data_IF_418368131889
#
_entry.id   IF_418368131889
#
_cell.length_a   1.000
_cell.length_b   1.000
_cell.length_c   1.000
_cell.angle_alpha   90.00
_cell.angle_beta   90.00
_cell.angle_gamma   90.00
#
_symmetry.space_group_name_H-M   'P 1'
#
loop_
_entity.id
_entity.type
_entity.pdbx_description
1 polymer ?
#
# COMPACT_ATOMS: atom_id res chain seq x y z
N UNK A 1 21.12 5.38 18.49
CA UNK A 1 20.70 6.60 18.19
C UNK A 1 19.15 7.29 18.29
N UNK A 2 18.50 7.53 19.21
CA UNK A 2 16.81 6.99 18.64
C UNK A 2 16.52 8.29 17.36
N UNK A 3 16.21 7.67 16.35
CA UNK A 3 15.43 8.62 15.27
C UNK A 3 13.56 8.75 16.27
N UNK A 4 13.55 10.30 17.01
CA UNK A 4 13.00 10.13 17.37
C UNK A 4 11.71 11.02 16.19
N UNK A 5 10.81 10.29 15.51
CA UNK A 5 10.10 10.51 14.30
C UNK A 5 9.73 11.91 14.48
N UNK A 6 10.51 12.91 15.45
CA UNK A 6 10.19 14.51 15.31
C UNK A 6 10.23 15.21 13.55
N UNK A 7 10.96 14.57 12.81
CA UNK A 7 11.70 15.04 11.61
C UNK A 7 11.25 14.42 10.39
N UNK A 8 10.97 13.13 9.81
CA UNK A 8 11.16 13.22 8.60
C UNK A 8 9.64 12.81 8.02
N UNK A 9 9.65 13.45 6.90
CA UNK A 9 8.68 13.37 6.01
C UNK A 9 9.49 11.83 5.01
N UNK A 10 8.39 11.21 5.28
CA UNK A 10 8.58 9.77 4.32
C UNK A 10 8.52 10.29 2.21
N UNK A 11 8.29 10.77 2.23
CA UNK A 11 8.83 11.39 0.66
C UNK A 11 9.90 12.20 0.48
N UNK A 12 11.36 11.38 0.14
CA UNK A 12 12.20 12.32 -0.22
C UNK A 12 12.79 12.83 -1.34
N UNK A 13 11.59 12.84 -1.92
CA UNK A 13 11.54 13.86 -3.30
C UNK A 13 11.20 15.03 -2.35
N UNK A 14 12.05 16.59 -3.08
CA UNK A 14 11.57 17.50 -3.08
C UNK A 14 9.86 17.92 -3.54
N UNK A 15 9.22 19.22 -2.69
CA UNK A 15 7.82 19.93 -3.00
C UNK A 15 7.77 19.98 -4.59
N UNK A 16 8.81 20.33 -5.18
CA UNK A 16 8.58 21.26 -6.33
C UNK A 16 8.15 19.89 -7.32
N UNK A 17 8.73 18.19 -7.33
CA UNK A 17 8.79 17.13 -7.76
C UNK A 17 7.27 16.42 -7.21
N UNK A 18 6.88 16.42 -6.21
CA UNK A 18 5.80 15.60 -5.71
C UNK A 18 4.34 15.97 -6.04
N UNK A 19 4.19 17.56 -5.70
CA UNK A 19 3.19 18.33 -6.03
C UNK A 19 2.31 17.93 -7.12
N UNK A 20 3.54 18.25 -8.89
CA UNK A 20 2.82 17.70 -10.15
C UNK A 20 2.26 16.18 -10.02
N UNK A 21 3.48 15.61 -9.40
CA UNK A 21 2.90 14.25 -9.83
C UNK A 21 1.30 13.79 -9.26
N UNK A 22 1.66 14.06 -7.91
CA UNK A 22 -0.01 14.07 -6.97
C UNK A 22 -1.08 14.49 -7.88
N UNK A 23 -0.60 15.79 -7.83
CA UNK A 23 -1.68 16.33 -9.13
C UNK A 23 -2.52 16.11 -10.30
N UNK A 24 -1.15 15.23 -10.98
CA UNK A 24 -1.50 14.73 -12.24
C UNK A 24 -2.05 13.75 -11.69
N UNK A 25 -1.88 12.92 -10.68
CA UNK A 25 -2.35 11.51 -10.43
C UNK A 25 -4.29 11.67 -9.77
N UNK A 26 -4.24 13.50 -9.05
CA UNK A 26 -5.78 13.31 -9.01
C UNK A 26 -6.33 13.88 -9.93
N UNK A 27 -5.90 14.50 -11.31
CA UNK A 27 -6.41 14.71 -12.56
C UNK A 27 -6.73 13.33 -13.39
N UNK A 28 -5.82 12.74 -13.18
CA UNK A 28 -6.46 11.42 -13.82
C UNK A 28 -7.29 10.66 -12.87
N UNK A 29 -7.47 10.31 -11.85
CA UNK A 29 -8.55 10.33 -11.17
C UNK A 29 -10.17 11.07 -11.52
N UNK A 30 -10.06 11.82 -11.29
CA UNK A 30 -10.88 13.18 -11.93
C UNK A 30 -11.39 12.31 -13.38
N UNK A 31 -10.55 12.53 -14.45
CA UNK A 31 -10.90 12.33 -15.66
C UNK A 31 -11.54 10.60 -15.27
N UNK A 32 -11.01 9.80 -14.96
CA UNK A 32 -11.54 8.36 -14.97
C UNK A 32 -13.05 8.43 -14.73
N UNK A 33 -13.10 8.83 -13.29
CA UNK A 33 -14.58 9.10 -13.14
C UNK A 33 -15.69 9.45 -13.91
N UNK A 34 -15.21 10.81 -14.67
CA UNK A 34 -15.90 11.22 -15.44
C UNK A 34 -16.50 10.30 -16.66
N UNK A 35 -14.85 9.74 -17.45
CA UNK A 35 -14.73 9.38 -18.57
C UNK A 35 -14.92 7.70 -18.70
N UNK A 36 -14.35 6.92 -17.75
CA UNK A 36 -14.18 5.41 -17.69
C UNK A 36 -14.88 4.80 -16.70
N UNK A 37 -15.69 5.27 -15.99
CA UNK A 37 -16.52 4.51 -14.77
C UNK A 37 -17.55 3.53 -14.90
N UNK A 38 -17.52 3.58 -16.24
CA UNK A 38 -18.37 2.42 -16.74
C UNK A 38 -18.72 0.78 -16.30
N UNK A 39 -17.56 0.24 -16.70
CA UNK A 39 -17.27 -1.02 -16.97
C UNK A 39 -17.14 -1.24 -15.01
N UNK A 40 -17.31 -2.40 -14.33
CA UNK A 40 -16.54 -2.80 -12.96
C UNK A 40 -15.21 -2.66 -12.93
N UNK A 41 -14.36 -2.90 -14.23
CA UNK A 41 -12.95 -2.86 -14.42
C UNK A 41 -12.57 -1.72 -13.61
N UNK A 42 -13.10 -1.16 -14.85
CA UNK A 42 -12.34 0.90 -14.81
C UNK A 42 -12.82 1.14 -13.13
N UNK A 43 -14.15 0.78 -12.44
CA UNK A 43 -14.12 1.49 -11.40
C UNK A 43 -13.08 0.73 -10.56
N UNK A 44 -12.59 -0.27 -10.26
CA UNK A 44 -11.70 -0.98 -9.52
C UNK A 44 -10.18 -0.09 -9.26
N UNK A 45 -10.20 -0.39 -10.64
CA UNK A 45 -8.59 0.61 -11.14
C UNK A 45 -8.89 1.61 -10.76
N UNK A 46 -10.02 2.65 -11.00
CA UNK A 46 -9.98 4.01 -10.28
C UNK A 46 -9.83 4.33 -8.66
N UNK A 47 -10.51 3.15 -7.90
CA UNK A 47 -10.43 2.74 -6.55
C UNK A 47 -9.46 2.60 -6.23
N UNK A 48 -8.38 1.72 -6.83
CA UNK A 48 -6.31 1.55 -6.36
C UNK A 48 -5.92 2.75 -6.56
N UNK A 49 -6.36 3.58 -7.91
CA UNK A 49 -5.54 5.41 -7.90
C UNK A 49 -5.72 5.88 -6.47
N UNK A 50 -7.09 6.13 -6.51
CA UNK A 50 -8.01 6.82 -4.99
C UNK A 50 -6.97 6.48 -3.58
N UNK A 51 -7.14 4.99 -3.35
CA UNK A 51 -6.15 4.68 -2.45
C UNK A 51 -4.84 5.17 -2.82
N UNK A 52 -3.97 5.45 -3.66
CA UNK A 52 -2.59 5.30 -3.78
C UNK A 52 -2.23 6.56 -3.83
N UNK A 53 -3.70 7.46 -3.97
CA UNK A 53 -3.12 8.85 -3.90
C UNK A 53 -3.22 9.70 -2.32
N UNK A 54 -4.19 9.05 -1.42
CA UNK A 54 -4.53 9.21 -0.14
C UNK A 54 -2.86 8.47 0.57
N UNK A 55 -2.75 7.23 -0.06
CA UNK A 55 -1.49 7.26 0.38
C UNK A 55 -0.26 8.03 0.13
N UNK A 56 -0.30 8.44 -1.21
CA UNK A 56 0.99 9.50 -1.42
C UNK A 56 0.52 11.10 -0.87
N UNK A 57 -0.84 11.59 -0.11
CA UNK A 57 -0.73 12.54 0.41
C UNK A 57 -0.21 12.67 2.23
N UNK A 58 -0.79 11.56 2.25
CA UNK A 58 -0.34 10.89 3.76
C UNK A 58 1.05 10.74 3.98
N UNK A 59 1.74 10.87 3.22
CA UNK A 59 3.45 10.60 3.06
C UNK A 59 4.07 11.71 2.97
N UNK A 60 3.18 12.98 2.49
CA UNK A 60 3.84 14.13 1.89
C UNK A 60 4.18 15.22 3.85
N UNK A 61 5.42 15.85 3.93
CA UNK A 61 5.49 16.40 5.01
C UNK A 61 4.74 17.88 5.27
N UNK A 62 4.31 17.98 4.24
CA UNK A 62 3.20 19.65 4.56
C UNK A 62 1.97 18.91 4.63
N UNK A 63 1.50 17.80 4.30
CA UNK A 63 0.20 17.49 4.81
C UNK A 63 0.23 16.72 5.94
N UNK A 64 1.30 16.08 6.48
CA UNK A 64 1.20 15.72 7.62
C UNK A 64 1.53 17.13 8.79
N UNK A 65 2.24 17.89 8.73
CA UNK A 65 2.10 19.31 9.52
C UNK A 65 0.36 19.88 9.27
N UNK A 66 0.02 19.88 8.17
CA UNK A 66 -1.21 20.15 9.00
C UNK A 66 -2.70 19.23 9.46
N UNK A 67 -1.82 17.70 9.20
CA UNK A 67 -3.10 17.21 9.76
C UNK A 67 -2.62 17.65 11.67
N UNK A 68 -1.01 17.33 11.68
CA UNK A 68 -0.82 17.38 13.43
C UNK A 68 -2.00 18.97 13.88
N UNK A 69 -0.88 20.00 12.74
CA UNK A 69 -1.42 21.28 13.43
C UNK A 69 -3.05 21.37 13.75
N UNK A 70 -3.92 20.93 12.94
CA UNK A 70 -5.33 20.90 12.75
C UNK A 70 -5.82 19.60 14.09
N UNK A 71 -5.50 18.61 14.25
CA UNK A 71 -5.91 17.44 14.79
C UNK A 71 -4.77 16.88 16.06
N UNK A 72 -5.65 15.94 16.93
CA UNK A 72 -4.93 15.48 17.96
C UNK A 72 -3.92 14.03 17.80
N UNK A 73 -4.10 13.97 16.50
CA UNK A 73 -2.89 13.20 15.43
C UNK A 73 -1.65 12.74 15.68
N UNK A 74 -0.82 11.97 15.92
CA UNK A 74 0.41 12.01 16.51
C UNK A 74 1.01 11.49 14.36
N UNK A 75 2.23 11.25 14.24
CA UNK A 75 2.79 11.12 13.38
C UNK A 75 2.70 9.48 12.60
N UNK A 76 2.64 8.63 14.09
CA UNK A 76 2.09 7.27 14.26
C UNK A 76 0.75 7.16 13.82
N UNK A 77 -0.01 7.87 14.17
CA UNK A 77 -1.59 7.44 13.71
C UNK A 77 -1.37 7.95 12.46
N UNK A 78 -1.05 9.07 11.47
CA UNK A 78 -0.89 9.71 10.34
C UNK A 78 0.09 8.04 9.24
N UNK A 79 1.07 7.51 9.97
CA UNK A 79 1.42 6.40 9.59
C UNK A 79 0.57 5.19 9.31
N UNK A 80 -0.50 4.75 10.78
CA UNK A 80 -1.28 3.71 10.81
C UNK A 80 -2.49 4.02 9.76
N UNK A 81 -2.91 4.91 9.36
CA UNK A 81 -4.10 5.63 8.17
C UNK A 81 -2.91 5.29 6.88
N UNK A 82 -1.67 6.06 6.86
CA UNK A 82 -1.19 5.13 5.21
C UNK A 82 -1.13 3.93 5.03
N UNK A 83 -1.15 2.79 6.14
CA UNK A 83 -1.20 1.56 5.99
C UNK A 83 -2.40 1.35 5.99
N UNK A 84 -3.65 1.61 6.28
CA UNK A 84 -5.11 1.35 5.94
C UNK A 84 -5.26 1.62 4.58
N UNK A 85 -4.55 2.82 4.02
CA UNK A 85 -4.94 3.04 2.43
C UNK A 85 -4.52 2.28 1.74
N UNK A 86 -2.94 1.48 2.41
CA UNK A 86 -2.29 0.33 1.68
C UNK A 86 -2.92 -0.88 1.61
N UNK A 87 -3.59 -0.96 2.66
CA UNK A 87 -4.63 -2.46 2.50
C UNK A 87 -6.02 -2.26 2.16
N UNK A 88 -6.30 -1.12 1.64
CA UNK A 88 -7.80 -0.72 0.94
C UNK A 88 -7.73 -0.78 -0.40
N UNK A 89 -6.24 -0.49 -0.70
CA UNK A 89 -5.59 -0.57 -2.17
C UNK A 89 -5.48 -2.13 -2.63
N UNK A 90 -4.43 -2.87 -1.63
CA UNK A 90 -4.76 -4.49 -2.16
C UNK A 90 -6.07 -5.13 -2.57
N UNK A 91 -7.04 -4.83 -1.47
CA UNK A 91 -8.28 -4.85 -1.52
C UNK A 91 -9.22 -4.74 -2.98
N UNK A 92 -8.70 -3.54 -3.62
CA UNK A 92 -9.24 -2.78 -4.94
C UNK A 92 -8.16 -3.73 -6.20
N UNK A 93 -6.77 -4.13 -5.95
CA UNK A 93 -5.85 -4.53 -6.35
C UNK A 93 -6.90 -6.32 -6.75
N UNK A 94 -7.01 -7.13 -5.33
CA UNK A 94 -7.67 -8.24 -5.51
C UNK A 94 -8.85 -8.35 -6.37
N UNK A 95 -9.94 -7.14 -6.40
CA UNK A 95 -10.91 -6.96 -7.01
C UNK A 95 -10.82 -6.71 -8.42
N UNK A 96 -10.04 -6.24 -8.86
CA UNK A 96 -9.86 -5.98 -10.62
C UNK A 96 -9.60 -7.32 -10.97
N UNK A 97 -8.74 -7.93 -10.03
CA UNK A 97 -8.88 -9.68 -11.01
C UNK A 97 -10.10 -10.32 -10.93
N UNK A 98 -10.97 -10.31 -9.68
CA UNK A 98 -12.81 -10.45 -10.07
C UNK A 98 -13.03 -10.12 -10.70
N UNK A 99 -13.02 -8.87 -11.13
CA UNK A 99 -13.67 -7.94 -11.99
C UNK A 99 -13.57 -8.01 -13.61
N UNK A 100 -12.42 -8.86 -13.89
CA UNK A 100 -12.34 -9.30 -15.26
C UNK A 100 -13.22 -10.61 -15.40
N UNK A 101 -13.64 -11.06 -14.74
CA UNK A 101 -14.99 -12.69 -15.26
C UNK A 101 -16.11 -11.15 -15.41
N UNK A 102 -16.54 -11.49 -16.46
CA UNK A 102 -17.57 -11.09 -17.06
C UNK A 102 -18.82 -10.97 -16.20
N UNK A 103 -19.05 -11.93 -15.24
CA UNK A 103 -19.27 -11.47 -13.88
C UNK A 103 -19.50 -10.42 -13.03
N UNK A 104 -20.72 -10.24 -12.64
CA UNK A 104 -20.25 -9.15 -11.95
C UNK A 104 -19.96 -9.37 -10.32
N UNK A 105 -18.63 -8.76 -10.13
CA UNK A 105 -18.64 -9.19 -8.44
C UNK A 105 -19.41 -8.88 -7.43
N UNK A 106 -20.04 -10.36 -6.54
CA UNK A 106 -21.13 -9.50 -5.85
C UNK A 106 -20.84 -8.92 -4.56
N UNK A 107 -22.15 -7.99 -4.01
CA UNK A 107 -21.83 -6.84 -3.22
C UNK A 107 -21.07 -7.38 -1.91
N UNK A 108 -21.21 -8.89 -1.36
CA UNK A 108 -21.07 -9.36 -0.72
C UNK A 108 -19.69 -9.39 -0.45
N UNK A 109 -19.14 -10.03 -1.88
CA UNK A 109 -17.71 -10.36 -1.56
C UNK A 109 -16.65 -9.07 -0.88
N UNK A 110 -17.36 -8.19 -2.12
CA UNK A 110 -17.09 -6.45 -2.13
C UNK A 110 -16.67 -6.40 -0.60
N UNK A 111 -18.03 -6.20 -0.17
CA UNK A 111 -18.31 -5.63 1.83
C UNK A 111 -17.41 -6.74 2.19
N UNK A 112 -17.28 -7.77 2.44
CA UNK A 112 -16.49 -8.95 3.25
C UNK A 112 -14.87 -8.45 2.63
N UNK A 113 -14.59 -8.70 1.63
CA UNK A 113 -13.19 -8.45 1.37
C UNK A 113 -12.89 -6.56 2.72
N UNK A 114 -13.52 -5.75 2.16
CA UNK A 114 -13.26 -4.76 2.74
C UNK A 114 -13.33 -4.52 4.56
N UNK A 115 -14.42 -5.33 4.99
CA UNK A 115 -14.26 -5.44 5.92
C UNK A 115 -13.20 -6.45 7.09
N UNK A 116 -12.77 -7.18 6.21
CA UNK A 116 -11.54 -8.10 6.35
C UNK A 116 -10.37 -6.95 6.18
N UNK A 117 -10.26 -6.38 5.27
CA UNK A 117 -9.47 -5.06 5.60
C UNK A 117 -9.20 -4.34 6.73
N UNK A 118 -10.41 -3.89 6.85
CA UNK A 118 -10.99 -2.88 8.17
C UNK A 118 -10.79 -3.77 9.44
N UNK A 119 -10.73 -5.22 9.48
CA UNK A 119 -10.52 -5.79 10.71
C UNK A 119 -8.82 -5.86 10.83
N UNK A 120 -7.93 -6.36 9.83
CA UNK A 120 -6.67 -5.85 9.78
C UNK A 120 -5.91 -4.34 10.25
N UNK A 121 -6.85 -3.67 9.73
CA UNK A 121 -6.27 -1.88 10.13
C UNK A 121 -6.49 -1.98 11.87
N UNK A 122 -8.10 -2.43 12.65
CA UNK A 122 -8.25 -2.83 13.87
C UNK A 122 -6.97 -3.30 14.63
N UNK A 123 -6.43 -4.36 13.84
CA UNK A 123 -5.19 -5.33 14.68
C UNK A 123 -4.28 -4.81 14.63
N UNK A 124 -3.95 -3.69 12.79
CA UNK A 124 -2.74 -3.02 13.39
C UNK A 124 -2.55 -1.89 14.40
N UNK A 125 -4.22 -1.32 14.30
CA UNK A 125 -4.09 -0.07 15.90
C UNK A 125 -3.39 -0.86 17.00
N UNK A 126 -4.42 -2.28 17.18
CA UNK A 126 -4.07 -3.11 18.63
C UNK A 126 -2.04 -3.19 18.79
N UNK A 127 -1.97 -3.90 17.29
CA UNK A 127 -0.18 -4.04 17.66
C UNK A 127 1.00 -2.70 17.48
N UNK A 128 0.01 -2.12 17.05
CA UNK A 128 0.82 -0.55 16.87
C UNK A 128 1.00 0.31 18.16
N UNK A 129 -0.38 -0.25 19.39
CA UNK A 129 -0.61 0.68 20.53
C UNK A 129 0.86 0.87 21.50
N UNK A 130 1.79 0.02 21.66
CA UNK A 130 2.75 0.17 22.33
C UNK A 130 3.90 1.12 21.96
N UNK A 131 3.84 1.26 20.22
CA UNK A 131 4.81 2.15 19.35
C UNK A 131 4.38 3.67 19.55
N UNK A 132 2.59 3.86 19.36
CA UNK A 132 2.12 4.95 20.08
C UNK A 132 2.27 5.61 21.09
N UNK A 133 2.01 4.58 22.53
CA UNK A 133 2.49 5.27 23.94
C UNK A 133 3.84 5.68 24.01
N UNK A 134 4.43 5.94 22.82
CA UNK A 134 6.24 5.91 23.18
C UNK A 134 6.48 6.95 22.16
N UNK A 135 5.46 7.03 21.09
CA UNK A 135 5.68 8.49 20.09
C UNK A 135 7.22 7.87 19.24
N UNK A 136 7.20 6.57 19.03
CA UNK A 136 8.02 5.84 18.10
C UNK A 136 7.72 5.00 17.29
N UNK A 137 8.48 4.94 15.86
CA UNK A 137 8.13 3.84 14.85
C UNK A 137 7.71 2.76 15.75
N UNK A 138 7.07 1.71 14.90
CA UNK A 138 6.91 0.28 14.85
C UNK A 138 7.65 -0.34 15.26
N UNK A 139 9.05 -0.35 14.18
CA UNK A 139 10.33 -1.17 13.83
C UNK A 139 10.91 -0.85 15.00
N UNK A 140 10.82 0.78 15.54
CA UNK A 140 12.32 0.79 16.71
C UNK A 140 11.23 0.33 17.99
N UNK A 141 10.26 -0.73 18.04
CA UNK A 141 10.19 -1.81 19.04
C UNK A 141 10.89 -3.01 19.16
N UNK A 142 11.37 -3.22 18.03
CA UNK A 142 11.99 -4.22 17.91
C UNK A 142 11.73 -5.63 18.92
N UNK A 143 10.13 -5.97 18.77
CA UNK A 143 9.83 -6.81 19.67
C UNK A 143 8.54 -7.69 18.54
N UNK A 144 8.30 -8.38 19.41
CA UNK A 144 7.45 -9.68 18.43
C UNK A 144 5.97 -8.81 17.83
N UNK A 145 5.76 -7.68 18.67
CA UNK A 145 4.81 -6.72 18.01
C UNK A 145 5.24 -6.27 16.50
N UNK A 146 6.71 -5.86 16.31
CA UNK A 146 6.89 -5.32 14.96
C UNK A 146 6.87 -6.06 13.81
N UNK A 147 7.37 -7.42 14.38
CA UNK A 147 7.04 -8.92 13.43
C UNK A 147 5.67 -8.95 12.45
N UNK A 148 4.60 -9.19 14.08
CA UNK A 148 3.54 -9.22 13.19
C UNK A 148 2.51 -8.05 13.36
N UNK A 149 2.92 -7.17 13.58
CA UNK A 149 2.43 -5.39 12.74
C UNK A 149 2.54 -5.70 10.99
N UNK A 150 3.96 -5.88 10.94
CA UNK A 150 4.58 -5.86 9.36
C UNK A 150 3.90 -6.60 8.80
N UNK A 151 3.89 -8.00 8.95
CA UNK A 151 3.11 -9.35 8.50
C UNK A 151 1.65 -8.97 8.23
N UNK A 152 0.84 -8.42 9.38
CA UNK A 152 -0.18 -7.77 8.69
C UNK A 152 -0.43 -6.93 7.92
N UNK A 153 0.05 -5.86 8.55
CA UNK A 153 0.19 -4.94 7.10
C UNK A 153 0.88 -5.15 5.62
N UNK A 154 1.70 -6.16 5.35
CA UNK A 154 2.43 -6.54 4.56
C UNK A 154 1.60 -7.39 3.66
N UNK A 155 1.20 -8.53 4.23
CA UNK A 155 0.58 -9.53 3.55
C UNK A 155 -0.49 -9.17 2.55
N UNK A 156 -1.05 -8.42 2.79
CA UNK A 156 -2.66 -8.09 1.64
C UNK A 156 -2.32 -8.07 0.34
N UNK A 157 -0.69 -7.35 0.44
CA UNK A 157 -0.79 -6.73 -1.17
C UNK A 157 0.21 -7.72 -2.18
N UNK A 158 0.94 -8.90 -1.80
CA UNK A 158 1.70 -10.17 -2.07
C UNK A 158 0.34 -11.06 -2.86
N UNK A 159 -0.52 -11.27 -1.52
CA UNK A 159 -1.83 -12.41 -1.75
C UNK A 159 -2.63 -11.71 -3.21
N UNK A 160 -2.65 -10.32 -3.43
CA UNK A 160 -3.64 -9.60 -4.30
C UNK A 160 -2.28 -9.48 -5.45
N UNK A 161 -1.04 -9.27 -5.50
CA UNK A 161 -0.40 -8.96 -6.52
C UNK A 161 -0.01 -10.31 -7.25
N UNK A 162 0.35 -11.73 -6.55
CA UNK A 162 0.10 -13.25 -6.87
C UNK A 162 -0.97 -13.24 -7.97
N UNK A 163 -2.33 -12.89 -7.22
CA UNK A 163 -3.43 -13.10 -8.14
C UNK A 163 -3.35 -12.25 -9.39
N UNK A 164 -2.82 -11.33 -9.25
CA UNK A 164 -2.65 -10.28 -10.79
C UNK A 164 -1.89 -10.94 -11.83
N UNK A 165 -0.50 -11.53 -11.25
CA UNK A 165 0.51 -12.10 -12.12
C UNK A 165 -0.18 -13.40 -12.45
N UNK A 166 -0.41 -14.44 -11.53
CA UNK A 166 -1.34 -15.63 -12.18
C UNK A 166 -2.19 -15.33 -13.27
N UNK A 167 -2.90 -14.51 -13.25
CA UNK A 167 -3.84 -14.07 -14.09
C UNK A 167 -3.56 -13.60 -15.08
N UNK A 168 -1.93 -12.38 -15.46
CA UNK A 168 -1.74 -12.00 -16.32
C UNK A 168 -0.64 -13.06 -17.22
N UNK A 169 0.03 -13.85 -16.13
CA UNK A 169 0.65 -15.14 -17.07
C UNK A 169 -0.16 -16.20 -17.92
N UNK A 170 -1.93 -16.71 -17.28
CA UNK A 170 -2.49 -17.37 -17.82
C UNK A 170 -2.81 -16.80 -19.28
N UNK A 171 -3.15 -15.16 -19.60
CA UNK A 171 -3.33 -14.44 -20.73
C UNK A 171 -2.35 -14.85 -21.51
N UNK A 172 -1.02 -14.05 -21.02
CA UNK A 172 0.35 -14.21 -21.68
C UNK A 172 0.49 -15.53 -22.58
N UNK A 173 0.50 -16.52 -21.85
CA UNK A 173 0.34 -17.79 -22.78
C UNK A 173 -1.08 -18.15 -23.65
N UNK A 174 -1.88 -17.38 -24.21
CA UNK A 174 -2.88 -17.75 -24.82
C UNK A 174 -2.25 -17.26 -26.19
N UNK A 175 -2.40 -18.19 -27.16
CA UNK A 175 -2.35 -18.68 -28.65
C UNK A 175 -2.43 -17.32 -29.14
N UNK A 176 -3.71 -16.93 -28.89
CA UNK A 176 -4.24 -15.55 -29.19
C UNK A 176 -4.26 -14.44 -29.16
N UNK A 177 -3.04 -14.30 -28.27
CA UNK A 177 -2.99 -12.86 -27.35
C UNK A 177 -2.47 -12.19 -28.47
N UNK A 178 -2.85 -10.72 -28.82
CA UNK A 178 -2.03 -10.07 -29.73
C UNK A 178 -0.80 -9.33 -28.51
N UNK A 179 0.36 -9.26 -29.56
CA UNK A 179 1.56 -8.81 -29.01
C UNK A 179 1.50 -7.46 -28.17
N UNK A 180 1.01 -6.42 -28.62
CA UNK A 180 0.41 -5.50 -27.44
C UNK A 180 0.38 -5.49 -26.30
N UNK A 181 -1.09 -6.61 -26.26
CA UNK A 181 -1.48 -7.22 -24.87
C UNK A 181 -0.55 -7.74 -24.13
N UNK A 182 0.69 -8.48 -24.83
CA UNK A 182 1.88 -9.60 -24.29
C UNK A 182 2.36 -8.79 -23.97
N UNK A 183 3.15 -7.21 -24.21
CA UNK A 183 4.06 -6.24 -23.69
C UNK A 183 3.13 -5.67 -22.59
N UNK A 184 1.89 -5.04 -22.67
CA UNK A 184 1.20 -4.94 -21.52
C UNK A 184 1.20 -5.53 -20.24
N UNK A 185 0.87 -7.22 -20.48
CA UNK A 185 1.67 -7.75 -19.50
C UNK A 185 2.36 -8.12 -18.97
N UNK A 186 3.43 -8.11 -19.54
CA UNK A 186 4.79 -7.91 -19.08
C UNK A 186 5.13 -7.34 -18.25
N UNK A 187 4.86 -6.04 -18.52
CA UNK A 187 5.03 -4.12 -17.65
C UNK A 187 4.67 -4.83 -16.50
N UNK A 188 3.14 -5.48 -16.33
CA UNK A 188 2.40 -5.45 -14.93
C UNK A 188 2.82 -6.59 -14.25
N UNK A 189 3.24 -7.45 -14.97
CA UNK A 189 4.04 -8.61 -14.26
C UNK A 189 5.32 -7.98 -13.78
N UNK A 190 6.37 -7.06 -14.31
CA UNK A 190 7.59 -6.90 -14.02
C UNK A 190 7.50 -5.80 -12.84
N UNK A 191 5.79 -4.94 -13.16
CA UNK A 191 5.78 -3.83 -11.87
C UNK A 191 5.12 -4.80 -10.36
N UNK A 192 4.18 -5.93 -11.03
CA UNK A 192 3.88 -6.52 -9.77
C UNK A 192 5.61 -7.30 -8.64
N UNK A 193 6.08 -8.13 -10.03
CA UNK A 193 7.59 -8.30 -9.32
C UNK A 193 8.03 -7.33 -8.44
N UNK A 194 7.85 -6.18 -8.49
CA UNK A 194 9.03 -5.13 -7.73
C UNK A 194 8.05 -4.84 -6.55
N UNK A 195 6.60 -4.45 -6.71
CA UNK A 195 5.87 -4.36 -5.59
C UNK A 195 5.92 -5.42 -4.48
N UNK A 196 5.91 -6.50 -5.18
CA UNK A 196 5.45 -8.03 -4.58
C UNK A 196 7.25 -8.19 -3.66
N UNK A 197 8.16 -7.50 -4.10
CA UNK A 197 9.47 -7.43 -3.21
C UNK A 197 9.31 -6.65 -2.49
N UNK A 198 9.24 -5.28 -2.69
CA UNK A 198 8.93 -4.46 -1.55
C UNK A 198 8.00 -4.55 -0.11
N UNK A 199 6.84 -5.28 -0.59
CA UNK A 199 6.09 -6.03 1.01
C UNK A 199 6.78 -6.92 1.60
N UNK A 200 7.41 -7.96 0.38
CA UNK A 200 7.97 -9.37 1.37
C UNK A 200 9.08 -8.85 2.33
N UNK A 201 10.04 -8.02 1.91
CA UNK A 201 11.13 -7.86 2.54
C UNK A 201 11.11 -6.60 3.65
N UNK A 202 9.70 -5.93 3.66
CA UNK A 202 9.18 -5.25 4.79
C UNK A 202 8.80 -6.14 5.82
N UNK A 203 8.43 -7.18 5.25
CA UNK A 203 7.93 -8.36 6.32
C UNK A 203 8.91 -9.46 6.62
N UNK A 204 9.74 -9.53 5.91
CA UNK A 204 11.44 -10.18 6.34
C UNK A 204 12.05 -9.19 7.49
N UNK A 205 12.08 -8.19 7.27
CA UNK A 205 13.02 -7.18 7.80
C UNK A 205 11.96 -6.90 9.49
N UNK A 206 10.63 -6.92 9.49
CA UNK A 206 10.12 -6.98 10.69
C UNK A 206 10.34 -7.92 11.66
N UNK A 207 10.14 -9.49 11.26
CA UNK A 207 10.49 -10.71 11.53
C UNK A 207 12.41 -10.38 12.04
N UNK A 208 13.15 -9.78 11.22
CA UNK A 208 14.60 -9.56 11.78
C UNK A 208 14.87 -8.90 13.21
N UNK A 209 13.94 -7.60 13.25
CA UNK A 209 14.14 -6.91 14.21
C UNK A 209 13.17 -7.29 15.24
N UNK A 210 12.83 -7.80 15.45
CA UNK A 210 11.83 -8.93 16.25
C UNK A 210 12.96 -10.19 17.11
N UNK A 211 13.36 -10.29 16.60
CA UNK A 211 14.86 -11.05 17.11
C UNK A 211 16.63 -9.95 17.03
N UNK A 212 16.45 -9.20 17.60
CA UNK A 212 17.23 -8.12 17.18
C UNK A 212 18.88 -8.73 16.38
N UNK A 213 18.15 -8.66 15.34
CA UNK A 213 19.08 -8.91 13.99
C UNK A 213 19.30 -7.70 12.87
N UNK A 214 20.32 -6.63 13.41
CA UNK A 214 20.88 -6.06 12.75
C UNK A 214 21.89 -5.88 11.27
N UNK A 215 21.30 -5.90 10.24
CA UNK A 215 21.99 -6.06 8.90
C UNK A 215 21.63 -4.80 7.95
N UNK A 216 22.49 -4.74 6.68
CA UNK A 216 22.22 -3.98 5.53
C UNK A 216 20.87 -3.74 5.31
N UNK A 217 19.69 -5.00 4.98
CA UNK A 217 18.78 -4.88 4.60
C UNK A 217 17.86 -4.60 5.94
N UNK A 218 18.33 -4.86 7.24
CA UNK A 218 17.50 -3.93 8.29
C UNK A 218 17.30 -2.47 8.42
N UNK A 219 18.91 -1.82 7.97
CA UNK A 219 19.17 -0.87 8.16
C UNK A 219 18.52 0.08 7.07
N UNK A 220 18.78 -0.53 5.90
CA UNK A 220 18.12 0.14 4.42
C UNK A 220 17.05 0.76 4.84
N UNK A 221 16.28 -0.53 5.19
CA UNK A 221 14.61 -0.60 5.62
C UNK A 221 14.15 0.33 6.71
N UNK A 222 14.58 0.42 8.09
CA UNK A 222 14.76 1.48 8.47
C UNK A 222 14.85 2.90 8.86
N UNK A 223 15.76 3.42 7.75
CA UNK A 223 16.06 4.48 6.78
C UNK A 223 14.94 4.85 5.72
N UNK A 224 14.92 3.47 5.01
CA UNK A 224 14.04 3.77 3.98
C UNK A 224 12.80 3.58 4.23
N UNK A 225 11.81 4.39 4.36
CA UNK A 225 10.34 4.74 4.80
C UNK A 225 9.49 3.93 3.31
N UNK A 226 10.67 3.48 2.38
CA UNK A 226 10.48 3.23 1.04
C UNK A 226 10.71 1.96 0.59
#
# INVERSE_FOLDING_TARGET
MSAQLDHAATATMSHWATVPMISVLAAVIVARLFLVSRRQLDRRVTQILIWWLFVALLRESWMQTVIISNTSMTLSDIRLLTHACVIGAAVAVYLVVRSWSLRPVETRTVVGLYGAGFVAVVVLAVLGEPARAQGIAVEELQSWHTAAYMIVYSAPMPLALFAIMKWCARLFCRANSAPSLRVGLAFVIAASCVSMYDHLTRMATGIMLSWDWHNALTESRSQSND
#
